data_IF_813439774775
#
_entry.id   IF_813439774775
#
_cell.length_a   1.000
_cell.length_b   1.000
_cell.length_c   1.000
_cell.angle_alpha   90.00
_cell.angle_beta   90.00
_cell.angle_gamma   90.00
#
_symmetry.space_group_name_H-M   'P 1'
#
loop_
_entity.id
_entity.type
_entity.pdbx_description
1 polymer ?
#
# COMPACT_ATOMS: atom_id res chain seq x y z
N UNK A 1 37.21 -2.43 -17.62
CA UNK A 1 36.99 -2.89 -16.29
C UNK A 1 35.96 -2.72 -15.71
N UNK A 2 35.07 -3.61 -15.25
CA UNK A 2 33.55 -3.50 -14.22
C UNK A 2 33.87 -3.25 -12.90
N UNK A 3 33.21 -2.54 -12.32
CA UNK A 3 32.48 -2.77 -10.94
C UNK A 3 31.18 -2.56 -10.56
N UNK A 4 30.47 -3.47 -9.91
CA UNK A 4 29.30 -3.66 -9.84
C UNK A 4 29.24 -4.14 -8.23
N UNK A 5 28.19 -4.06 -7.62
CA UNK A 5 27.75 -4.51 -6.41
C UNK A 5 28.61 -4.77 -4.93
N UNK A 6 28.50 -4.99 -3.97
CA UNK A 6 27.45 -4.33 -2.88
C UNK A 6 27.69 -4.72 -1.89
N UNK A 7 26.77 -4.54 -0.17
CA UNK A 7 26.68 -4.34 1.20
C UNK A 7 26.77 -3.22 1.86
N UNK A 8 26.06 -2.86 2.50
CA UNK A 8 24.91 -3.13 3.65
C UNK A 8 25.11 -3.07 5.14
N UNK A 9 24.18 -2.20 5.65
CA UNK A 9 23.96 -2.55 7.16
C UNK A 9 24.82 -1.84 8.19
N UNK A 10 24.33 -1.14 9.13
CA UNK A 10 23.57 -1.75 10.54
C UNK A 10 23.73 0.33 10.64
N UNK A 11 22.32 0.50 11.35
CA UNK A 11 22.71 1.53 12.26
C UNK A 11 20.97 1.23 13.30
N UNK A 12 20.84 0.53 13.82
CA UNK A 12 20.42 0.49 15.69
C UNK A 12 20.74 0.91 16.76
N UNK A 13 20.33 1.56 17.52
CA UNK A 13 20.90 1.88 18.86
C UNK A 13 21.91 2.76 19.47
N UNK A 14 21.88 4.11 19.51
CA UNK A 14 22.55 4.82 20.82
C UNK A 14 21.69 6.02 20.84
N UNK A 15 20.67 5.75 22.03
CA UNK A 15 20.89 7.19 23.35
C UNK A 15 20.03 6.81 24.14
N UNK A 16 20.99 6.30 25.48
CA UNK A 16 21.34 6.24 26.48
C UNK A 16 21.77 7.47 27.00
N UNK A 17 21.25 8.31 28.08
CA UNK A 17 22.43 9.39 28.66
C UNK A 17 21.83 9.13 30.19
N UNK A 18 22.13 9.08 31.02
CA UNK A 18 22.20 8.69 32.35
C UNK A 18 22.81 10.44 32.75
N UNK A 19 21.70 11.20 33.59
CA UNK A 19 22.74 11.97 34.23
C UNK A 19 21.81 12.02 35.58
N UNK A 20 22.53 11.53 37.13
CA UNK A 20 22.60 12.62 37.96
C UNK A 20 23.45 12.10 39.80
N UNK A 21 23.66 12.93 40.16
CA UNK A 21 24.91 12.20 41.23
C UNK A 21 25.27 12.22 42.29
N UNK A 22 26.01 12.14 42.70
CA UNK A 22 26.71 11.12 44.00
C UNK A 22 26.44 11.89 45.73
N UNK A 23 26.16 11.42 46.53
CA UNK A 23 25.70 12.24 47.77
C UNK A 23 25.96 11.13 48.76
N UNK A 24 26.84 11.05 49.86
CA UNK A 24 27.18 9.94 50.63
C UNK A 24 27.17 9.94 52.03
N UNK A 25 26.84 9.35 52.54
CA UNK A 25 26.25 9.48 54.84
C UNK A 25 26.18 7.75 55.37
N UNK A 26 27.50 7.41 55.61
CA UNK A 26 26.96 5.93 56.68
C UNK A 26 26.18 6.06 57.88
N UNK A 27 26.11 5.24 58.32
CA UNK A 27 25.74 4.70 59.89
C UNK A 27 24.35 4.00 60.37
N UNK A 28 24.61 2.84 60.84
CA UNK A 28 23.91 2.05 61.86
C UNK A 28 22.51 2.16 62.13
N UNK A 29 21.48 0.74 61.92
CA UNK A 29 20.97 -0.44 62.47
C UNK A 29 20.09 0.12 63.87
N UNK A 30 18.78 -0.48 64.55
CA UNK A 30 17.68 -0.76 63.85
C UNK A 30 16.52 -0.52 65.41
N UNK A 31 15.72 -0.60 64.93
CA UNK A 31 14.38 -1.00 65.81
C UNK A 31 13.67 0.36 65.97
N UNK A 32 12.24 0.64 65.67
CA UNK A 32 11.27 0.61 66.46
C UNK A 32 9.36 0.18 65.43
N UNK A 33 8.51 -0.57 66.05
CA UNK A 33 7.80 -0.69 65.66
C UNK A 33 6.67 0.09 65.22
N UNK A 34 5.28 -0.36 64.43
CA UNK A 34 4.41 0.79 63.93
C UNK A 34 3.69 0.27 62.96
N UNK A 35 2.15 -0.15 63.14
CA UNK A 35 1.68 -0.90 62.33
C UNK A 35 0.17 0.32 61.77
N UNK A 36 0.07 0.20 60.49
CA UNK A 36 -0.67 0.79 59.96
C UNK A 36 -1.40 1.21 58.45
N UNK A 37 -2.05 0.49 57.53
CA UNK A 37 -2.53 0.50 56.36
C UNK A 37 -2.74 1.80 55.76
N UNK A 38 -2.48 3.00 55.02
CA UNK A 38 -3.42 3.70 54.59
C UNK A 38 -3.35 3.41 53.06
N UNK A 39 -4.59 2.95 52.98
CA UNK A 39 -4.91 3.15 51.10
C UNK A 39 -4.97 4.05 50.55
N UNK A 40 -3.79 4.04 49.43
CA UNK A 40 -3.67 4.91 48.11
C UNK A 40 -4.63 4.43 47.17
N UNK A 41 -5.65 4.53 46.61
CA UNK A 41 -6.16 4.22 45.66
C UNK A 41 -5.77 5.31 44.51
N UNK A 42 -5.12 4.79 43.76
CA UNK A 42 -5.00 5.99 42.39
C UNK A 42 -6.52 5.85 41.99
N UNK A 43 -7.02 7.09 41.25
CA UNK A 43 -8.05 7.02 40.21
C UNK A 43 -7.85 5.79 39.21
N UNK A 44 -8.48 4.50 38.98
CA UNK A 44 -8.49 4.08 38.32
C UNK A 44 -9.37 4.51 37.07
N UNK A 45 -8.94 5.50 36.23
CA UNK A 45 -9.97 6.05 34.65
C UNK A 45 -10.46 4.87 34.49
N UNK A 46 -12.00 4.79 34.09
CA UNK A 46 -12.80 3.63 33.45
C UNK A 46 -11.79 3.50 31.95
N UNK A 47 -11.28 2.29 32.03
CA UNK A 47 -11.17 1.59 30.64
C UNK A 47 -12.40 1.65 30.01
N UNK A 48 -12.73 2.75 28.96
CA UNK A 48 -13.09 3.16 28.30
C UNK A 48 -13.52 1.91 27.23
N UNK A 49 -14.74 0.55 27.29
CA UNK A 49 -14.85 0.16 27.08
C UNK A 49 -15.24 0.39 25.30
N UNK A 50 -13.80 0.27 24.00
CA UNK A 50 -14.35 0.53 23.20
C UNK A 50 -15.57 -0.45 22.76
N UNK A 51 -17.11 0.72 22.23
CA UNK A 51 -17.68 -0.64 21.62
C UNK A 51 -17.17 -1.26 20.48
N UNK A 52 -17.60 -2.70 20.05
CA UNK A 52 -17.69 -3.23 18.96
C UNK A 52 -18.15 -2.02 17.66
N UNK A 53 -16.47 -2.26 17.11
CA UNK A 53 -16.95 -1.52 15.79
C UNK A 53 -18.02 -2.18 15.17
N UNK A 54 -18.93 -1.50 14.58
CA UNK A 54 -20.05 -2.23 14.27
C UNK A 54 -19.38 -2.92 12.92
N UNK A 55 -20.02 -4.33 13.27
CA UNK A 55 -19.62 -5.41 12.55
C UNK A 55 -19.81 -5.35 10.87
N UNK A 56 -19.43 -3.92 9.74
CA UNK A 56 -20.32 -3.81 8.88
C UNK A 56 -20.02 -4.96 7.80
N UNK A 57 -21.02 -5.43 7.13
CA UNK A 57 -20.49 -7.02 6.55
C UNK A 57 -20.01 -6.12 5.16
N UNK A 58 -19.15 -7.26 5.11
CA UNK A 58 -18.41 -6.89 3.94
C UNK A 58 -19.21 -6.83 2.77
N UNK A 59 -20.58 -7.79 2.74
CA UNK A 59 -21.32 -7.83 1.62
C UNK A 59 -21.54 -6.38 1.02
N UNK A 60 -22.24 -5.71 2.17
CA UNK A 60 -22.89 -4.36 2.05
C UNK A 60 -21.68 -3.63 1.42
N UNK A 61 -20.34 -3.40 2.09
CA UNK A 61 -19.02 -2.64 1.12
C UNK A 61 -18.99 -2.67 -0.04
N UNK A 62 -19.45 -4.16 -0.43
CA UNK A 62 -19.15 -4.55 -2.05
C UNK A 62 -20.18 -4.07 -3.15
N UNK A 63 -21.58 -4.34 -2.37
CA UNK A 63 -22.73 -3.34 -3.02
C UNK A 63 -22.43 -1.63 -3.11
N UNK A 64 -21.87 -1.00 -2.01
CA UNK A 64 -21.62 0.20 -1.95
C UNK A 64 -20.18 0.52 -2.84
N UNK A 65 -19.90 0.10 -2.93
CA UNK A 65 -18.15 -0.28 -4.13
C UNK A 65 -18.81 -0.36 -5.21
N UNK A 66 -19.41 -1.47 -5.53
CA UNK A 66 -19.94 -1.51 -6.84
C UNK A 66 -21.04 -0.22 -7.36
N UNK A 67 -21.73 0.34 -7.07
CA UNK A 67 -22.84 1.04 -6.94
C UNK A 67 -21.88 2.89 -7.20
N UNK A 68 -21.02 2.96 -6.31
CA UNK A 68 -19.77 3.85 -6.51
C UNK A 68 -18.82 3.69 -7.98
N UNK A 69 -18.47 2.88 -8.35
CA UNK A 69 -17.95 2.40 -9.26
C UNK A 69 -19.00 2.64 -10.57
N UNK A 70 -19.89 2.43 -10.85
CA UNK A 70 -21.12 2.25 -11.46
C UNK A 70 -21.18 3.45 -11.95
N UNK A 71 -21.22 4.49 -10.99
CA UNK A 71 -21.74 6.15 -11.12
C UNK A 71 -20.61 6.56 -11.43
N UNK A 72 -19.19 6.34 -11.54
CA UNK A 72 -18.13 7.09 -11.85
C UNK A 72 -17.79 7.73 -10.50
N UNK A 73 -17.89 7.93 -9.44
CA UNK A 73 -17.54 8.23 -8.22
C UNK A 73 -16.51 7.34 -7.69
N UNK A 74 -14.77 7.21 -8.15
CA UNK A 74 -13.84 6.73 -8.43
C UNK A 74 -13.26 6.45 -6.81
N UNK A 75 -13.37 8.03 -6.39
CA UNK A 75 -12.80 7.96 -4.89
C UNK A 75 -13.60 7.24 -3.91
N UNK A 76 -14.64 7.11 -4.04
CA UNK A 76 -16.01 6.55 -2.91
C UNK A 76 -15.29 5.17 -3.32
N UNK A 77 -15.37 4.36 -4.32
CA UNK A 77 -15.05 3.16 -4.63
C UNK A 77 -14.00 2.53 -4.60
N UNK A 78 -12.63 3.76 -4.75
CA UNK A 78 -11.08 3.03 -4.06
C UNK A 78 -11.26 2.93 -2.36
N UNK A 79 -11.97 4.00 -2.15
CA UNK A 79 -11.91 3.58 -0.48
C UNK A 79 -12.60 2.66 0.11
N UNK A 80 -14.04 2.17 -0.95
CA UNK A 80 -14.57 0.75 -0.18
C UNK A 80 -14.00 -0.40 -0.78
N UNK A 81 -13.44 -0.64 -1.65
CA UNK A 81 -12.59 -1.43 -2.05
C UNK A 81 -11.21 -1.41 -1.23
N UNK A 82 -10.56 -0.82 -0.78
CA UNK A 82 -9.57 -0.35 0.34
C UNK A 82 -9.70 -0.65 2.02
N UNK A 83 -11.20 -0.39 2.12
CA UNK A 83 -11.67 -0.87 3.08
C UNK A 83 -12.16 -2.61 3.18
N UNK A 84 -12.48 -3.04 1.97
CA UNK A 84 -12.45 -4.84 1.97
C UNK A 84 -11.00 -5.50 1.74
N UNK A 85 -10.34 -4.21 1.40
CA UNK A 85 -8.76 -5.60 1.41
C UNK A 85 -8.21 -5.52 2.89
N UNK A 86 -8.50 -4.88 3.97
CA UNK A 86 -8.28 -4.54 4.99
C UNK A 86 -9.31 -5.50 5.85
N UNK A 87 -9.84 -5.68 5.49
CA UNK A 87 -11.14 -7.02 5.84
C UNK A 87 -10.81 -8.11 5.58
N UNK A 88 -10.85 -8.45 4.36
CA UNK A 88 -10.04 -9.50 3.51
C UNK A 88 -8.87 -9.40 3.09
N UNK A 89 -7.72 -9.83 3.57
CA UNK A 89 -6.29 -9.47 3.17
C UNK A 89 -6.14 -10.53 1.82
N UNK A 90 -6.66 -11.57 2.26
CA UNK A 90 -5.99 -12.68 1.17
C UNK A 90 -7.46 -13.04 0.05
N UNK A 91 -8.57 -11.70 -0.05
CA UNK A 91 -9.26 -12.05 -0.74
C UNK A 91 -9.07 -11.08 -2.17
N UNK A 92 -8.57 -12.11 -3.39
CA UNK A 92 -8.35 -11.38 -4.45
C UNK A 92 -9.14 -10.13 -5.34
N UNK A 93 -10.70 -10.43 -5.04
CA UNK A 93 -11.89 -9.93 -5.53
C UNK A 93 -11.64 -8.35 -5.59
N UNK A 94 -11.31 -7.42 -4.16
CA UNK A 94 -11.01 -6.01 -4.01
C UNK A 94 -10.21 -5.52 -4.76
N UNK A 95 -9.05 -6.12 -5.04
CA UNK A 95 -7.93 -5.84 -5.87
C UNK A 95 -7.91 -5.80 -7.28
N UNK A 96 -8.37 -6.69 -7.27
CA UNK A 96 -9.24 -6.81 -9.43
C UNK A 96 -10.19 -6.32 -9.58
N UNK A 97 -10.96 -5.62 -8.81
CA UNK A 97 -11.94 -4.31 -9.05
C UNK A 97 -10.95 -2.65 -8.45
N UNK A 98 -10.11 -2.80 -7.88
CA UNK A 98 -8.88 -1.68 -7.64
C UNK A 98 -8.42 -1.19 -9.07
N UNK A 99 -7.59 -2.71 -9.63
CA UNK A 99 -7.30 -2.63 -10.89
C UNK A 99 -8.18 -1.88 -11.87
N UNK A 100 -9.16 -2.63 -12.46
CA UNK A 100 -10.25 -2.04 -13.14
C UNK A 100 -10.57 -0.19 -12.81
N UNK A 101 -11.09 -0.04 -11.86
CA UNK A 101 -10.81 1.32 -11.61
C UNK A 101 -9.93 1.83 -11.60
N UNK A 102 -8.48 1.65 -11.13
CA UNK A 102 -7.38 2.28 -11.81
C UNK A 102 -7.21 2.50 -13.22
N UNK A 103 -7.70 1.44 -14.26
CA UNK A 103 -7.61 1.17 -15.85
C UNK A 103 -8.38 2.38 -16.26
N UNK A 104 -9.42 2.29 -15.64
CA UNK A 104 -10.61 3.04 -16.12
C UNK A 104 -10.61 4.36 -16.30
N UNK A 105 -9.84 4.75 -15.43
CA UNK A 105 -9.09 6.23 -15.15
C UNK A 105 -7.52 6.48 -15.49
N UNK A 106 -7.22 5.75 -16.41
CA UNK A 106 -6.31 6.11 -17.13
C UNK A 106 -4.90 6.01 -15.80
N UNK A 107 -4.80 5.51 -14.72
CA UNK A 107 -3.93 5.54 -13.95
C UNK A 107 -3.06 3.82 -13.57
N UNK A 108 -2.76 3.67 -15.26
CA UNK A 108 -2.22 2.66 -15.79
C UNK A 108 -1.28 1.71 -14.19
N UNK A 109 0.13 2.73 -13.79
CA UNK A 109 0.41 2.00 -13.17
C UNK A 109 -0.09 1.25 -11.43
N UNK A 110 -1.21 2.29 -11.17
CA UNK A 110 -1.82 1.64 -10.40
C UNK A 110 -2.66 0.27 -10.48
N UNK A 111 -3.07 0.81 -11.66
CA UNK A 111 -3.96 -0.43 -12.25
C UNK A 111 -2.84 -1.90 -11.93
N UNK A 112 -1.69 -1.88 -13.24
CA UNK A 112 -0.97 -3.01 -12.77
C UNK A 112 -0.55 -3.32 -11.23
N UNK A 113 -0.03 -2.69 -10.45
CA UNK A 113 0.08 -2.91 -9.28
C UNK A 113 -1.37 -3.67 -8.48
N UNK A 114 -2.33 -3.17 -8.47
CA UNK A 114 -3.63 -3.90 -8.30
C UNK A 114 -3.96 -5.66 -9.17
N UNK A 115 -3.54 -5.45 -10.22
CA UNK A 115 -4.08 -6.97 -10.73
C UNK A 115 -2.49 -7.74 -10.68
N UNK A 116 -1.59 -6.82 -10.25
CA UNK A 116 -0.42 -8.38 -9.43
C UNK A 116 -0.65 -8.47 -8.13
N UNK A 117 -0.95 -7.47 -7.15
CA UNK A 117 -1.65 -8.09 -5.66
C UNK A 117 -2.57 -8.95 -6.36
N UNK A 118 -3.69 -8.86 -6.63
CA UNK A 118 -5.07 -10.03 -7.06
C UNK A 118 -4.21 -11.54 -7.95
N UNK A 119 -3.46 -11.43 -8.72
CA UNK A 119 -3.13 -12.59 -8.79
C UNK A 119 -2.12 -13.07 -7.58
N UNK A 120 -1.67 -12.70 -7.15
CA UNK A 120 -0.32 -13.60 -6.04
C UNK A 120 -1.79 -13.82 -4.81
N UNK A 121 -2.81 -13.66 -5.02
CA UNK A 121 -3.92 -14.09 -3.89
C UNK A 121 -4.70 -15.13 -4.45
N UNK A 122 -5.11 -14.90 -5.88
CA UNK A 122 -5.30 -15.81 -7.15
C UNK A 122 -5.31 -16.06 -7.99
N UNK A 123 -4.85 -17.26 -8.94
CA UNK A 123 -4.80 -17.09 -9.92
C UNK A 123 -5.81 -17.30 -10.42
N UNK A 124 -6.16 -15.96 -11.62
CA UNK A 124 -7.42 -15.78 -12.36
C UNK A 124 -7.01 -15.19 -13.44
N UNK A 125 -7.40 -16.01 -14.74
CA UNK A 125 -7.39 -15.50 -16.11
C UNK A 125 -7.58 -13.94 -16.19
N UNK A 126 -8.96 -13.69 -16.20
CA UNK A 126 -9.40 -12.86 -16.36
C UNK A 126 -8.40 -11.65 -15.75
N UNK A 127 -7.57 -11.72 -14.59
CA UNK A 127 -7.13 -10.91 -14.05
C UNK A 127 -5.89 -10.50 -14.56
N UNK A 128 -5.28 -11.55 -15.13
CA UNK A 128 -3.96 -11.58 -16.12
C UNK A 128 -4.15 -11.39 -17.65
N UNK A 129 -5.26 -11.23 -18.05
CA UNK A 129 -5.59 -11.04 -19.37
C UNK A 129 -5.92 -9.40 -19.46
N UNK A 130 -6.68 -8.35 -18.11
CA UNK A 130 -6.73 -7.34 -18.01
C UNK A 130 -5.14 -6.61 -17.68
N UNK A 131 -4.47 -7.38 -16.96
CA UNK A 131 -2.93 -6.86 -16.71
C UNK A 131 -2.27 -7.04 -17.81
N UNK A 132 -2.08 -7.82 -18.68
CA UNK A 132 -1.54 -8.13 -20.16
C UNK A 132 -2.33 -6.49 -21.07
N UNK A 133 -3.45 -6.39 -20.75
CA UNK A 133 -3.73 -4.98 -21.65
C UNK A 133 -3.60 -3.59 -20.58
N UNK A 134 -3.65 -3.68 -19.67
CA UNK A 134 -2.63 -2.37 -19.29
C UNK A 134 -1.14 -2.43 -19.85
N UNK A 135 -0.35 -3.51 -19.45
CA UNK A 135 0.70 -3.63 -19.92
C UNK A 135 1.25 -3.33 -21.43
N UNK A 136 0.33 -3.64 -22.06
CA UNK A 136 -0.01 -3.03 -23.60
C UNK A 136 0.36 -1.54 -23.58
N UNK A 137 -0.92 -0.57 -22.86
CA UNK A 137 -1.12 0.23 -22.59
C UNK A 137 0.07 1.15 -21.37
N UNK A 138 0.48 0.76 -20.82
CA UNK A 138 1.93 1.21 -20.59
C UNK A 138 3.18 1.33 -21.74
N UNK A 139 3.39 0.24 -22.35
CA UNK A 139 4.31 0.10 -23.24
C UNK A 139 4.08 1.07 -24.64
N UNK A 140 3.26 1.41 -24.82
CA UNK A 140 2.92 2.15 -26.06
C UNK A 140 3.40 3.35 -25.46
N UNK A 141 2.93 4.13 -23.85
CA UNK A 141 2.49 5.29 -23.58
C UNK A 141 4.55 5.17 -23.53
N UNK A 142 5.43 4.23 -22.87
CA UNK A 142 6.65 4.52 -22.74
C UNK A 142 7.21 4.74 -24.50
N UNK A 143 6.93 4.59 -25.45
CA UNK A 143 7.32 4.20 -26.86
C UNK A 143 7.12 5.50 -27.04
N UNK A 144 5.96 5.77 -26.81
CA UNK A 144 5.34 7.79 -27.05
C UNK A 144 6.71 8.46 -27.19
N UNK A 145 6.70 8.31 -25.37
CA UNK A 145 7.71 9.62 -24.72
C UNK A 145 8.81 9.16 -24.86
N UNK A 146 9.48 8.01 -25.73
CA UNK A 146 10.75 7.58 -26.08
C UNK A 146 10.86 8.31 -27.44
N UNK A 147 9.82 8.30 -28.41
CA UNK A 147 9.86 8.80 -29.76
C UNK A 147 10.15 10.22 -29.66
N UNK A 148 9.27 11.02 -28.81
CA UNK A 148 9.21 12.23 -28.56
C UNK A 148 11.23 12.81 -28.05
N UNK A 149 11.63 11.84 -27.25
CA UNK A 149 12.94 12.33 -27.14
C UNK A 149 14.14 12.18 -28.00
N UNK A 150 13.58 11.40 -29.19
CA UNK A 150 14.60 10.99 -30.39
C UNK A 150 14.58 12.18 -31.38
N UNK A 151 15.96 12.37 -31.87
CA UNK A 151 16.07 13.26 -32.78
C UNK A 151 15.02 12.97 -34.14
N UNK A 152 14.50 13.36 -34.80
CA UNK A 152 13.76 13.31 -35.99
C UNK A 152 14.70 12.38 -37.23
N UNK A 153 15.47 12.96 -37.42
CA UNK A 153 16.53 12.00 -37.95
C UNK A 153 16.96 10.57 -37.36
N UNK A 154 16.62 9.97 -36.50
CA UNK A 154 17.06 9.26 -35.67
C UNK A 154 16.21 7.65 -36.33
N UNK A 155 16.89 6.67 -36.53
CA UNK A 155 16.26 5.67 -37.56
C UNK A 155 15.28 4.82 -35.84
N UNK A 156 15.80 4.72 -34.79
CA UNK A 156 15.21 4.61 -33.87
C UNK A 156 13.25 5.32 -33.49
N UNK A 157 13.67 6.61 -33.56
CA UNK A 157 12.65 7.13 -33.73
C UNK A 157 11.06 6.44 -35.18
N UNK A 158 11.67 6.20 -36.34
CA UNK A 158 11.03 5.70 -37.26
C UNK A 158 10.41 4.44 -37.24
N UNK A 159 11.49 3.33 -36.55
CA UNK A 159 11.19 2.37 -36.03
C UNK A 159 10.01 2.49 -35.11
N UNK A 160 10.41 2.82 -34.39
CA UNK A 160 9.08 3.29 -32.98
C UNK A 160 7.56 3.96 -33.88
N UNK A 161 7.97 4.84 -34.77
CA UNK A 161 6.82 5.34 -35.19
C UNK A 161 5.80 3.82 -35.79
N UNK A 162 6.20 3.16 -36.90
CA UNK A 162 6.22 2.49 -37.50
C UNK A 162 5.40 1.28 -36.70
N UNK A 163 6.11 0.77 -35.82
CA UNK A 163 5.59 -0.39 -35.07
C UNK A 163 4.79 0.08 -33.93
N UNK A 164 4.32 1.39 -33.39
CA UNK A 164 3.11 1.72 -33.17
C UNK A 164 1.89 2.35 -33.96
N UNK A 165 2.32 2.47 -35.10
CA UNK A 165 1.12 2.59 -36.19
C UNK A 165 0.26 1.15 -35.94
N UNK A 166 1.42 0.40 -36.43
CA UNK A 166 0.63 -1.65 -36.60
C UNK A 166 -0.12 -1.87 -35.83
N UNK A 167 0.61 -1.77 -34.18
CA UNK A 167 0.28 -1.97 -33.09
C UNK A 167 -0.97 -1.39 -32.84
N UNK A 168 -1.44 -0.38 -33.05
CA UNK A 168 -2.87 0.29 -33.23
C UNK A 168 -3.41 0.33 -33.97
N UNK A 169 -3.24 0.03 -35.60
CA UNK A 169 -4.24 -0.56 -36.45
C UNK A 169 -4.39 -2.32 -36.23
N UNK A 170 -3.72 -3.01 -35.37
CA UNK A 170 -3.90 -4.20 -35.27
C UNK A 170 -4.77 -4.93 -34.70
N UNK A 171 -3.95 -4.03 -33.10
CA UNK A 171 -4.27 -5.26 -31.75
C UNK A 171 -5.49 -3.96 -31.27
N UNK A 172 -5.65 -2.48 -30.91
CA UNK A 172 -6.35 -1.41 -30.42
C UNK A 172 -7.16 -0.80 -31.45
N UNK A 173 -8.34 -1.52 -32.14
CA UNK A 173 -9.55 -0.52 -32.67
C UNK A 173 -10.22 -0.02 -32.06
#
# INVERSE_FOLDING_TARGET
>A
MSRILWVIACSIMMNGCAHWERAGGTADHPLDSGVGPALSQSPQSPARSLAPVPSVNPSFIEERALQAYETGRWDVAEGYYLQLIRMKPSDAGPWFQLGNLYAEQGRLASAERAYREALRRRDDARTLHNLGLVQVKLGVGALRESQKRLPQDDPARQETHEFLKTLLETVLP
#
